data_IF_845300047209
#
_entry.id   IF_845300047209
#
_cell.length_a   1.000
_cell.length_b   1.000
_cell.length_c   1.000
_cell.angle_alpha   90.00
_cell.angle_beta   90.00
_cell.angle_gamma   90.00
#
_symmetry.space_group_name_H-M   'P 1'
#
loop_
_entity.id
_entity.type
_entity.pdbx_description
1 polymer ?
#
# COMPACT_ATOMS: atom_id res chain seq x y z
N UNK A 1 1.36 2.95 8.71
CA UNK A 1 1.85 3.38 7.45
C UNK A 1 0.93 2.04 6.50
N UNK A 2 0.89 3.01 5.07
CA UNK A 2 0.07 2.32 4.48
C UNK A 2 0.54 2.33 3.06
N UNK A 3 0.36 1.86 1.77
CA UNK A 3 0.27 2.62 0.33
C UNK A 3 -0.95 2.53 0.18
N UNK A 4 -0.92 4.13 -0.55
CA UNK A 4 -1.73 4.72 -0.75
C UNK A 4 -1.67 4.98 -2.32
N UNK A 5 -2.88 5.13 -3.06
CA UNK A 5 -2.52 5.27 -4.69
C UNK A 5 -3.43 6.92 -4.79
N UNK A 6 -2.59 7.77 -5.34
CA UNK A 6 -3.41 9.06 -5.69
C UNK A 6 -3.27 9.81 -7.11
N UNK A 7 -4.26 10.01 -7.70
CA UNK A 7 -4.55 11.13 -8.52
C UNK A 7 -3.92 12.41 -8.80
N UNK A 8 -2.97 12.41 -10.06
CA UNK A 8 -2.91 13.62 -10.11
C UNK A 8 -3.11 13.65 -11.85
N UNK A 9 -4.02 14.63 -12.44
CA UNK A 9 -4.53 14.80 -13.78
C UNK A 9 -4.50 13.35 -14.16
N UNK A 10 -4.11 12.92 -15.58
CA UNK A 10 -4.37 11.40 -15.88
C UNK A 10 -3.37 9.93 -15.30
N UNK A 11 -3.19 10.77 -14.38
CA UNK A 11 -1.90 9.54 -13.71
C UNK A 11 -2.20 9.05 -12.28
N UNK A 12 -1.86 8.03 -12.01
CA UNK A 12 -1.93 7.04 -10.54
C UNK A 12 -0.57 7.49 -9.84
N UNK A 13 -0.23 7.27 -8.56
CA UNK A 13 1.34 7.45 -8.34
C UNK A 13 0.60 6.41 -6.61
N UNK A 14 1.79 5.52 -7.03
CA UNK A 14 1.30 4.76 -5.88
C UNK A 14 2.73 5.20 -4.77
N UNK A 15 2.63 5.50 -3.44
CA UNK A 15 3.37 5.87 -2.63
C UNK A 15 3.20 5.31 -1.19
N UNK A 16 4.05 5.21 -0.32
CA UNK A 16 4.41 4.93 0.91
C UNK A 16 3.96 5.99 1.75
N UNK A 17 3.25 5.97 2.40
CA UNK A 17 2.72 7.04 3.69
C UNK A 17 2.84 6.44 5.34
N UNK A 18 3.09 7.46 6.28
CA UNK A 18 2.67 7.43 7.12
C UNK A 18 1.29 8.15 7.73
N UNK A 19 0.46 8.62 8.36
CA UNK A 19 -0.48 8.84 9.36
C UNK A 19 0.07 9.25 10.81
N UNK A 20 0.12 10.54 10.87
CA UNK A 20 0.82 11.27 12.28
C UNK A 20 -0.81 12.45 12.37
N UNK A 21 -0.81 12.59 13.45
CA UNK A 21 -2.01 13.37 14.21
C UNK A 21 -0.98 14.55 14.35
N UNK A 22 -2.21 15.77 13.90
CA UNK A 22 -1.72 16.97 14.04
C UNK A 22 -2.85 17.92 14.64
N UNK A 23 -2.53 18.37 15.76
CA UNK A 23 -3.98 18.39 16.72
C UNK A 23 -4.85 17.70 16.34
N UNK A 24 -6.51 17.72 16.46
CA UNK A 24 -7.42 17.35 16.04
C UNK A 24 -7.72 16.28 14.98
N UNK A 25 -6.43 16.64 13.69
CA UNK A 25 -6.40 16.27 12.48
C UNK A 25 -5.56 14.84 12.07
N UNK A 26 -5.93 14.42 11.60
CA UNK A 26 -5.36 13.07 11.26
C UNK A 26 -4.63 13.27 9.95
N UNK A 27 -3.40 13.44 9.66
CA UNK A 27 -2.60 13.79 7.99
C UNK A 27 -1.69 12.60 7.90
N UNK A 28 -1.60 12.50 6.70
CA UNK A 28 -0.47 11.33 6.00
C UNK A 28 0.71 12.53 5.15
N UNK A 29 1.98 11.58 6.18
CA UNK A 29 3.09 12.14 5.49
C UNK A 29 3.57 11.06 4.01
N UNK A 30 4.36 11.51 3.43
CA UNK A 30 4.74 10.90 2.25
C UNK A 30 6.42 10.40 2.51
N UNK A 31 6.16 9.55 2.99
CA UNK A 31 7.69 8.62 3.07
C UNK A 31 8.71 8.01 1.86
N UNK A 32 7.74 7.85 0.93
CA UNK A 32 8.43 7.39 -0.23
C UNK A 32 7.11 7.14 -1.78
N UNK A 33 7.66 7.52 -2.72
CA UNK A 33 6.93 7.72 -3.90
C UNK A 33 7.58 6.52 -4.90
N UNK A 34 7.04 5.11 -4.80
CA UNK A 34 6.96 4.32 -5.78
C UNK A 34 6.89 4.87 -7.64
N UNK A 35 6.05 5.66 -7.84
CA UNK A 35 6.26 6.61 -9.02
C UNK A 35 4.75 6.04 -9.79
N UNK A 36 4.39 6.11 -10.78
CA UNK A 36 3.48 5.93 -11.56
C UNK A 36 2.83 4.81 -12.15
N UNK A 37 1.96 4.40 -11.31
CA UNK A 37 1.19 3.12 -11.66
C UNK A 37 1.41 2.42 -12.45
N UNK A 38 1.12 2.92 -13.99
CA UNK A 38 0.89 2.10 -15.24
C UNK A 38 2.89 2.17 -15.78
N UNK A 39 3.93 2.98 -14.85
CA UNK A 39 5.13 2.35 -15.44
C UNK A 39 5.97 0.88 -14.40
N UNK A 40 5.17 1.45 -13.17
CA UNK A 40 6.14 0.34 -12.35
C UNK A 40 5.13 -1.04 -12.24
N UNK A 41 3.46 -1.11 -13.02
CA UNK A 41 3.24 -2.72 -12.44
C UNK A 41 4.30 -3.57 -13.36
N UNK A 42 4.34 -2.83 -14.44
CA UNK A 42 5.25 -3.95 -15.39
C UNK A 42 7.16 -3.95 -15.17
N UNK A 43 7.64 -3.07 -14.11
CA UNK A 43 8.92 -2.92 -14.01
C UNK A 43 9.38 -4.49 -13.25
N UNK A 44 10.27 -5.01 -13.81
CA UNK A 44 10.62 -6.07 -12.88
C UNK A 44 11.49 -5.86 -11.63
N UNK A 45 12.10 -4.91 -11.68
CA UNK A 45 12.66 -4.39 -10.07
C UNK A 45 11.55 -4.20 -9.13
N UNK A 46 10.47 -3.47 -9.47
CA UNK A 46 9.04 -3.09 -8.54
C UNK A 46 8.99 -4.72 -8.16
N UNK A 47 8.55 -5.72 -9.03
CA UNK A 47 8.26 -7.05 -9.17
C UNK A 47 8.57 -7.57 -8.09
N UNK A 48 10.19 -7.66 -8.31
CA UNK A 48 10.84 -8.42 -7.43
C UNK A 48 10.92 -7.77 -5.77
N UNK A 49 10.85 -6.61 -5.64
CA UNK A 49 10.53 -5.57 -4.26
C UNK A 49 9.39 -6.52 -3.74
N UNK A 50 8.24 -6.39 -4.48
CA UNK A 50 6.86 -6.99 -3.82
C UNK A 50 7.31 -8.82 -3.64
N UNK A 51 8.03 -9.17 -4.33
CA UNK A 51 8.08 -10.73 -4.03
C UNK A 51 8.83 -10.48 -3.21
N UNK A 52 9.92 -9.79 -2.95
CA UNK A 52 11.07 -9.84 -1.11
C UNK A 52 9.84 -9.30 -0.68
N UNK A 53 9.11 -8.90 -0.22
CA UNK A 53 8.37 -8.60 0.75
C UNK A 53 7.53 -9.32 1.50
N UNK A 54 6.64 -9.93 0.00
CA UNK A 54 5.96 -11.16 0.61
C UNK A 54 6.40 -12.22 1.22
N UNK A 55 7.45 -12.47 0.64
CA UNK A 55 8.53 -13.78 1.20
C UNK A 55 8.74 -13.05 2.86
N UNK A 56 9.32 -11.94 2.93
CA UNK A 56 9.34 -11.81 4.32
C UNK A 56 8.63 -11.47 5.67
N UNK A 57 7.31 -11.40 4.66
CA UNK A 57 5.90 -11.66 5.49
C UNK A 57 4.97 -12.50 5.48
N UNK A 58 6.11 -13.85 5.28
CA UNK A 58 5.80 -15.08 4.70
C UNK A 58 3.86 -14.91 4.41
N UNK A 59 3.98 -14.56 3.62
CA UNK A 59 2.56 -14.48 2.75
C UNK A 59 2.64 -14.79 1.18
N UNK A 60 1.83 -15.61 1.43
CA UNK A 60 1.58 -16.09 -0.40
C UNK A 60 1.77 -15.15 -1.44
N UNK A 61 1.98 -15.23 -2.62
CA UNK A 61 1.93 -14.12 -3.45
C UNK A 61 0.28 -14.76 -4.23
N UNK A 62 -0.13 -13.38 -4.26
CA UNK A 62 -1.57 -13.19 -4.68
C UNK A 62 -1.49 -14.32 -6.11
N UNK A 63 -2.51 -15.08 -6.13
CA UNK A 63 -3.37 -15.84 -7.22
C UNK A 63 -3.32 -14.70 -8.53
N UNK A 64 -2.78 -15.10 -9.90
CA UNK A 64 -2.99 -13.97 -10.63
C UNK A 64 -5.09 -13.86 -10.96
N UNK A 65 -5.59 -12.70 -10.65
CA UNK A 65 -7.19 -12.49 -11.07
C UNK A 65 -7.75 -12.54 -9.31
N UNK A 66 -7.01 -12.49 -7.93
CA UNK A 66 -7.45 -12.87 -6.61
C UNK A 66 -6.76 -11.45 -6.56
N UNK A 67 -8.77 -10.42 -5.94
CA UNK A 67 -8.77 -9.39 -5.53
C UNK A 67 -7.38 -9.03 -4.27
N UNK A 68 -6.75 -8.35 -4.07
CA UNK A 68 -6.09 -8.07 -3.10
C UNK A 68 -6.97 -7.61 -1.82
N UNK A 69 -7.02 -7.90 -0.52
CA UNK A 69 -7.95 -7.06 0.30
C UNK A 69 -7.91 -5.41 0.46
N UNK A 70 -8.51 -4.83 0.69
CA UNK A 70 -8.82 -3.07 1.21
C UNK A 70 -7.24 -3.17 2.23
N UNK A 71 -5.95 -2.05 1.70
CA UNK A 71 -5.10 -2.46 2.47
C UNK A 71 -5.06 -0.57 2.53
N UNK A 72 -6.21 0.01 2.63
CA UNK A 72 -6.43 1.45 3.25
C UNK A 72 -6.30 1.52 4.80
N UNK A 73 -6.17 2.34 5.13
CA UNK A 73 -5.73 2.92 6.61
C UNK A 73 -7.04 2.27 7.61
N UNK A 74 -8.82 2.98 6.76
CA UNK A 74 -9.36 2.40 7.48
C UNK A 74 -10.11 0.98 7.51
N UNK A 75 -9.23 -0.01 6.65
CA UNK A 75 -9.77 -1.22 6.61
C UNK A 75 -8.50 -1.49 7.38
N UNK A 76 -7.36 -1.39 7.69
CA UNK A 76 -6.32 -2.33 8.05
C UNK A 76 -6.49 -1.78 9.79
N UNK A 77 -7.26 -0.53 10.39
CA UNK A 77 -7.74 -0.66 11.10
C UNK A 77 -8.95 -1.33 12.70
N UNK A 78 -9.34 -2.10 10.97
CA UNK A 78 -11.04 -2.86 11.19
C UNK A 78 -9.90 -4.16 11.23
N UNK A 79 -9.17 -4.81 10.58
CA UNK A 79 -8.30 -6.19 10.75
C UNK A 79 -7.51 -5.91 12.16
N UNK A 80 -6.75 -5.43 12.41
CA UNK A 80 -6.48 -5.17 13.89
C UNK A 80 -7.24 -5.44 15.02
N UNK A 81 -8.66 -5.24 14.75
CA UNK A 81 -9.71 -5.00 15.72
C UNK A 81 -10.49 -6.88 15.82
N UNK A 82 -10.22 -7.64 14.53
CA UNK A 82 -10.41 -9.19 14.19
C UNK A 82 -9.35 -9.86 15.00
N UNK A 83 -8.75 -9.63 15.03
CA UNK A 83 -7.03 -10.52 15.66
C UNK A 83 -7.21 -10.17 16.93
N UNK A 84 -8.06 -9.74 17.98
CA UNK A 84 -8.21 -9.54 19.24
C UNK A 84 -9.20 -9.73 19.75
N UNK A 85 -9.97 -11.06 19.04
CA UNK A 85 -10.84 -11.82 19.59
C UNK A 85 -10.81 -13.03 19.09
#
# INVERSE_FOLDING_TARGET
MFVKITKAKNYEYVKLVESYRDGDKVKHRVLFNFGRRDLIKNDQMFINIVKKLCEIAELPLAKPGEALPNCSEAAMLSYSLKDAE
#
